data_IF_458347280218
#
_entry.id   IF_458347280218
#
_cell.length_a   1.000
_cell.length_b   1.000
_cell.length_c   1.000
_cell.angle_alpha   90.00
_cell.angle_beta   90.00
_cell.angle_gamma   90.00
#
_symmetry.space_group_name_H-M   'P 1'
#
loop_
_entity.id
_entity.type
_entity.pdbx_description
1 polymer ?
#
# COMPACT_ATOMS: atom_id res chain seq x y z
N UNK A 1 -4.56 9.95 -3.42
CA UNK A 1 -4.68 10.97 -2.25
C UNK A 1 -3.42 11.43 -1.80
N UNK A 2 -3.00 11.10 -1.24
CA UNK A 2 -1.69 11.19 -0.87
C UNK A 2 -0.89 12.17 -1.72
N UNK A 3 -0.29 11.41 -2.70
CA UNK A 3 0.71 11.94 -3.60
C UNK A 3 0.02 13.24 -4.81
N UNK A 4 -1.07 13.41 -4.60
CA UNK A 4 -1.88 14.47 -5.54
C UNK A 4 -1.85 15.39 -4.40
N UNK A 5 -2.49 15.45 -3.33
CA UNK A 5 -1.97 16.64 -1.88
C UNK A 5 -0.43 16.84 -2.04
N UNK A 6 0.56 16.05 -2.16
CA UNK A 6 2.19 16.77 -2.24
C UNK A 6 2.46 17.19 -3.22
N UNK A 7 1.78 16.96 -4.43
CA UNK A 7 1.98 17.57 -6.01
C UNK A 7 1.86 18.67 -5.77
N UNK A 8 0.12 19.09 -5.51
CA UNK A 8 -0.40 20.33 -5.61
C UNK A 8 0.05 21.09 -4.81
N UNK A 9 0.53 20.59 -3.68
CA UNK A 9 1.33 21.89 -2.04
C UNK A 9 2.18 22.23 -2.97
N UNK A 10 3.28 21.84 -3.60
CA UNK A 10 4.49 21.68 -4.51
C UNK A 10 4.22 22.95 -5.76
N UNK A 11 3.22 22.72 -6.45
CA UNK A 11 2.54 23.38 -7.63
C UNK A 11 1.89 24.54 -7.21
N UNK A 12 1.60 24.51 -5.97
CA UNK A 12 1.16 26.16 -5.30
C UNK A 12 1.86 26.66 -4.47
N UNK A 13 2.99 26.22 -4.22
CA UNK A 13 3.94 26.69 -2.92
C UNK A 13 3.57 26.81 -1.70
N UNK A 14 2.06 25.59 -1.26
CA UNK A 14 1.53 26.03 0.07
C UNK A 14 1.90 24.49 0.46
N UNK A 15 2.33 24.41 1.58
CA UNK A 15 2.74 23.70 2.45
C UNK A 15 1.59 22.86 3.75
N UNK A 16 0.59 23.74 3.59
CA UNK A 16 -1.11 23.17 4.34
C UNK A 16 -1.04 21.87 3.48
N UNK A 17 -0.45 21.34 2.19
CA UNK A 17 -1.03 20.21 1.81
C UNK A 17 0.02 19.15 2.34
N UNK A 18 0.87 18.97 2.52
CA UNK A 18 2.08 18.26 2.63
C UNK A 18 1.24 17.90 4.33
N UNK A 19 1.21 18.74 5.06
CA UNK A 19 0.13 18.40 6.39
C UNK A 19 -0.98 17.77 6.20
N UNK A 20 -1.75 18.13 5.22
CA UNK A 20 -3.26 17.27 4.85
C UNK A 20 -2.47 15.98 4.38
N UNK A 21 -1.54 15.63 3.38
CA UNK A 21 -1.24 14.07 2.79
C UNK A 21 -0.68 13.82 4.13
N UNK A 22 -0.11 13.86 5.34
CA UNK A 22 0.45 13.58 6.01
C UNK A 22 -0.50 12.64 7.18
N UNK A 23 -1.73 13.84 7.73
CA UNK A 23 -2.84 13.35 7.96
C UNK A 23 -3.96 12.18 7.67
N UNK A 24 -3.80 12.35 6.70
CA UNK A 24 -4.34 11.35 6.03
C UNK A 24 -3.55 10.05 5.56
N UNK A 25 -2.52 9.85 5.92
CA UNK A 25 -1.78 8.85 5.66
C UNK A 25 -1.80 8.77 7.45
N UNK A 26 -2.12 9.44 8.17
CA UNK A 26 -2.11 8.64 9.77
C UNK A 26 -3.55 7.78 9.50
N UNK A 27 -4.50 8.71 9.20
CA UNK A 27 -5.73 8.55 9.15
C UNK A 27 -6.13 7.02 8.46
N UNK A 28 -5.66 6.35 7.22
CA UNK A 28 -5.20 5.68 7.04
C UNK A 28 -4.57 4.25 7.15
N UNK A 29 -3.52 4.71 8.12
CA UNK A 29 -2.77 3.65 9.08
C UNK A 29 -3.35 3.29 10.20
N UNK A 30 -4.91 3.80 10.66
CA UNK A 30 -5.09 3.82 11.75
C UNK A 30 -6.45 3.08 11.05
N UNK A 31 -7.10 3.69 10.22
CA UNK A 31 -8.56 2.68 10.00
C UNK A 31 -8.22 1.15 9.26
N UNK A 32 -7.29 1.72 7.97
CA UNK A 32 -7.21 0.66 7.03
C UNK A 32 -5.90 -0.23 7.02
N UNK A 33 -5.13 -0.38 8.43
CA UNK A 33 -3.97 -1.69 8.60
C UNK A 33 -4.57 -2.50 9.48
N UNK A 34 -4.37 -3.44 9.20
CA UNK A 34 -4.58 -4.59 9.83
C UNK A 34 -3.36 -4.79 10.99
N UNK A 35 -3.62 -4.78 11.78
CA UNK A 35 -2.27 -4.53 12.66
C UNK A 35 -1.43 -6.31 13.03
N UNK A 36 -2.73 -6.77 12.87
CA UNK A 36 -2.25 -8.61 13.09
C UNK A 36 -1.42 -8.73 11.81
N UNK A 37 -2.20 -8.81 10.56
CA UNK A 37 -1.61 -9.66 9.20
C UNK A 37 -0.60 -8.81 8.78
N UNK A 38 -0.74 -7.26 9.23
CA UNK A 38 0.31 -5.86 8.47
C UNK A 38 -0.28 -5.62 7.19
N UNK A 39 -1.43 -5.74 6.78
CA UNK A 39 -1.89 -5.80 5.60
C UNK A 39 -2.90 -4.42 5.67
N UNK A 40 -3.25 -3.40 4.56
CA UNK A 40 -4.48 -2.41 4.25
C UNK A 40 -5.61 -3.51 3.71
N UNK A 41 -6.53 -3.38 4.13
CA UNK A 41 -7.65 -4.02 4.13
C UNK A 41 -8.17 -3.40 2.64
N UNK A 42 -9.26 -3.91 1.65
CA UNK A 42 -9.72 -3.77 0.62
C UNK A 42 -10.76 -2.76 0.49
N UNK A 43 -11.41 -2.58 1.43
CA UNK A 43 -12.59 -1.82 2.03
C UNK A 43 -12.80 -1.64 3.60
N UNK A 44 -13.75 -0.52 3.69
CA UNK A 44 -13.72 -0.07 5.34
C UNK A 44 -14.83 -0.74 5.17
N UNK A 45 -15.51 -1.76 5.17
CA UNK A 45 -16.26 -2.78 5.88
C UNK A 45 -15.44 -4.04 6.73
N UNK A 46 -15.38 -3.52 8.62
CA UNK A 46 -15.26 -4.06 9.23
C UNK A 46 -15.32 -5.90 9.14
N UNK A 47 -16.23 -6.33 8.59
CA UNK A 47 -16.79 -7.87 8.42
C UNK A 47 -15.46 -8.66 7.22
N UNK A 48 -15.16 -7.25 6.36
CA UNK A 48 -14.13 -7.94 5.37
C UNK A 48 -12.59 -8.28 5.49
N UNK A 49 -12.14 -9.07 4.83
CA UNK A 49 -11.08 -9.95 5.26
C UNK A 49 -9.72 -10.09 4.02
N UNK A 50 -10.77 -9.12 3.04
CA UNK A 50 -10.00 -9.35 1.48
C UNK A 50 -8.83 -8.29 1.79
N UNK A 51 -8.26 -8.73 0.27
CA UNK A 51 -6.72 -7.68 0.38
C UNK A 51 -6.73 -7.99 -1.11
N UNK A 52 -6.21 -6.70 -1.72
CA UNK A 52 -6.43 -6.85 -3.45
C UNK A 52 -4.70 -6.38 -3.76
N UNK A 53 -3.97 -6.51 -4.45
CA UNK A 53 -2.42 -6.16 -4.69
C UNK A 53 -2.58 -4.54 -4.89
N UNK A 54 -3.44 -4.08 -6.22
CA UNK A 54 -3.37 -2.97 -6.82
C UNK A 54 -4.10 -2.09 -5.65
N UNK A 55 -5.37 -2.01 -5.25
CA UNK A 55 -6.12 -1.13 -4.03
C UNK A 55 -5.03 -1.09 -2.95
N UNK A 56 -4.22 -2.38 -1.90
CA UNK A 56 -3.57 -2.05 -1.02
C UNK A 56 -2.30 -1.35 -1.60
N UNK A 57 -1.54 -1.79 -2.84
CA UNK A 57 -0.80 -0.85 -3.51
C UNK A 57 -0.64 0.98 -3.69
N UNK A 58 -1.94 1.20 -3.98
CA UNK A 58 -1.86 2.50 -3.60
C UNK A 58 -1.95 2.87 -2.36
N UNK A 59 -2.46 2.84 -1.08
CA UNK A 59 -1.68 3.07 -0.09
C UNK A 59 -0.44 3.26 0.45
N UNK A 60 0.20 1.77 -0.25
CA UNK A 60 1.43 1.39 -0.23
C UNK A 60 2.28 2.73 -1.17
N UNK A 61 2.00 3.22 -2.38
CA UNK A 61 2.78 4.24 -2.78
C UNK A 61 2.48 5.23 -1.63
N UNK A 62 1.56 5.82 -1.69
CA UNK A 62 1.14 6.77 -0.38
C UNK A 62 2.10 6.98 0.42
N UNK A 63 2.52 5.59 1.56
CA UNK A 63 3.51 5.95 2.42
C UNK A 63 4.77 5.84 1.84
N UNK A 64 5.41 5.52 0.88
CA UNK A 64 6.77 5.38 0.20
C UNK A 64 6.56 7.15 -0.05
N UNK A 65 5.70 7.70 -0.65
CA UNK A 65 5.73 9.48 -1.17
C UNK A 65 5.88 10.12 0.14
N UNK A 66 4.93 9.62 0.99
CA UNK A 66 5.38 10.60 2.74
C UNK A 66 6.86 10.61 3.42
N UNK A 67 7.19 9.24 3.35
CA UNK A 67 9.03 9.15 3.56
C UNK A 67 9.46 10.05 2.65
N UNK A 68 9.86 9.93 1.70
CA UNK A 68 10.36 10.68 0.56
C UNK A 68 10.21 12.38 0.62
N UNK A 69 9.06 12.76 1.65
CA UNK A 69 8.93 14.05 1.39
C UNK A 69 9.30 14.49 3.30
N UNK A 70 9.20 13.22 4.52
CA UNK A 70 9.87 13.96 5.45
C UNK A 70 11.22 12.62 6.42
N UNK A 71 10.95 11.95 5.59
CA UNK A 71 12.11 11.03 6.09
C UNK A 71 11.44 10.26 7.44
N UNK A 72 10.63 10.40 7.73
CA UNK A 72 9.62 9.65 9.17
C UNK A 72 9.84 8.23 8.92
N UNK A 73 10.34 7.36 8.95
CA UNK A 73 10.44 5.91 8.92
C UNK A 73 9.61 4.79 9.09
N UNK A 74 8.26 5.80 9.57
CA UNK A 74 7.40 4.58 9.98
C UNK A 74 6.55 4.66 8.67
N UNK A 75 6.25 5.67 8.25
CA UNK A 75 5.95 5.55 6.86
C UNK A 75 6.32 4.36 5.87
N UNK A 76 7.69 3.94 5.79
CA UNK A 76 8.58 2.75 4.90
C UNK A 76 8.05 1.50 5.92
N UNK A 77 8.04 2.08 6.89
CA UNK A 77 7.25 0.45 8.04
C UNK A 77 5.92 0.12 7.23
N UNK A 78 5.22 0.55 7.48
CA UNK A 78 4.08 0.25 7.03
C UNK A 78 4.06 -0.38 5.49
N UNK A 79 4.56 0.62 4.37
CA UNK A 79 5.19 0.04 3.21
C UNK A 79 5.63 -1.45 3.17
N UNK A 80 6.97 -1.79 3.77
CA UNK A 80 7.48 -2.59 3.78
C UNK A 80 6.51 -3.67 3.97
N UNK A 81 6.05 -3.20 5.11
CA UNK A 81 5.38 -4.78 5.69
C UNK A 81 3.95 -4.84 4.69
N UNK A 82 3.69 -4.40 4.60
CA UNK A 82 2.40 -4.30 3.14
C UNK A 82 2.94 -5.17 2.03
N UNK A 83 3.82 -4.89 1.56
CA UNK A 83 4.46 -5.32 0.10
C UNK A 83 4.46 -6.87 0.58
N UNK A 84 5.13 -7.07 1.83
CA UNK A 84 5.64 -8.73 2.14
C UNK A 84 4.52 -9.64 2.53
N UNK A 85 3.10 -8.48 3.34
CA UNK A 85 2.00 -9.05 3.11
C UNK A 85 1.47 -9.36 2.24
N UNK A 86 1.64 -8.96 0.99
CA UNK A 86 0.71 -8.94 -0.27
C UNK A 86 1.67 -10.72 -0.93
N UNK A 87 2.78 -10.31 -0.92
CA UNK A 87 3.68 -11.32 -1.42
C UNK A 87 2.90 -12.24 -0.55
N UNK A 88 2.68 -13.02 0.75
CA UNK A 88 2.47 -13.80 1.31
C UNK A 88 1.35 -14.04 1.06
N UNK A 89 0.31 -13.27 0.79
CA UNK A 89 -1.21 -13.67 0.57
C UNK A 89 -1.59 -13.70 -0.57
N UNK A 90 -1.02 -12.79 -1.32
CA UNK A 90 -1.62 -13.17 -2.80
C UNK A 90 -0.52 -13.62 -3.96
N UNK A 91 0.15 -13.51 -4.11
CA UNK A 91 1.53 -14.14 -4.66
C UNK A 91 1.27 -15.67 -5.35
N UNK A 92 1.19 -16.05 -5.95
CA UNK A 92 1.52 -17.57 -6.44
C UNK A 92 2.75 -17.93 -6.40
N UNK A 93 3.01 -19.57 -5.59
CA UNK A 93 4.58 -19.61 -5.20
C UNK A 93 5.32 -20.06 -6.58
N UNK A 94 4.13 -20.33 -8.12
CA UNK A 94 5.15 -21.14 -9.09
C UNK A 94 4.98 -20.29 -9.81
N UNK A 95 3.77 -19.32 -10.31
CA UNK A 95 4.29 -18.39 -11.31
C UNK A 95 4.63 -17.21 -10.93
N UNK A 96 4.70 -16.99 -9.84
CA UNK A 96 4.86 -15.76 -9.24
C UNK A 96 3.83 -14.44 -9.54
N UNK A 97 2.96 -15.04 -10.16
CA UNK A 97 1.63 -13.86 -10.09
C UNK A 97 0.93 -13.66 -9.62
N UNK A 98 0.16 -12.74 -8.80
CA UNK A 98 -0.58 -11.74 -7.69
C UNK A 98 -2.23 -12.29 -8.21
N UNK A 99 -3.06 -13.13 -7.21
CA UNK A 99 -4.42 -13.61 -7.59
C UNK A 99 -4.70 -11.78 -7.23
N UNK A 100 -6.40 -11.66 -7.80
CA UNK A 100 -6.62 -10.52 -7.57
C UNK A 100 -7.58 -10.41 -6.27
N UNK A 101 -7.78 -11.01 -5.78
CA UNK A 101 -8.48 -11.28 -4.21
C UNK A 101 -7.91 -12.37 -3.46
N UNK A 102 -7.45 -12.04 -1.90
CA UNK A 102 -7.25 -13.15 -1.13
C UNK A 102 -7.72 -12.57 0.04
N UNK A 103 -7.72 -13.69 1.03
CA UNK A 103 -8.08 -12.93 2.71
C UNK A 103 -6.43 -12.73 3.15
N UNK A 104 -6.05 -12.02 4.04
CA UNK A 104 -5.41 -11.81 5.16
C UNK A 104 -4.47 -12.99 5.20
N UNK A 105 -4.71 -14.36 5.26
CA UNK A 105 -3.63 -15.33 5.47
C UNK A 105 -3.45 -16.08 4.06
N UNK A 106 -4.26 -15.43 3.27
CA UNK A 106 -3.48 -16.07 2.08
C UNK A 106 -4.53 -16.91 1.48
N UNK A 107 -5.91 -17.29 2.29
CA UNK A 107 -6.76 -18.25 2.10
C UNK A 107 -7.44 -17.64 1.17
N UNK A 108 -8.80 -18.04 0.53
CA UNK A 108 -9.82 -17.46 -0.56
C UNK A 108 -9.50 -17.05 -1.40
N UNK A 109 -8.22 -17.50 -2.21
CA UNK A 109 -7.63 -16.42 -3.31
C UNK A 109 -8.66 -16.81 -4.28
N UNK A 110 -9.24 -15.43 -4.64
CA UNK A 110 -10.05 -15.37 -6.17
C UNK A 110 -8.92 -15.90 -7.65
N UNK A 111 -9.26 -17.13 -8.42
CA UNK A 111 -8.90 -17.26 -9.47
C UNK A 111 -8.12 -16.20 -11.05
N UNK A 112 -8.56 -15.03 -10.71
CA UNK A 112 -8.28 -14.47 -11.79
C UNK A 112 -6.52 -13.69 -11.06
N UNK A 113 -6.44 -13.64 -12.73
CA UNK A 113 -4.80 -12.91 -11.84
C UNK A 113 -5.01 -11.76 -13.14
N UNK A 114 -5.01 -10.14 -12.84
CA UNK A 114 -5.46 -9.03 -13.72
C UNK A 114 -3.94 -8.31 -13.62
N UNK A 115 -3.85 -8.00 -14.78
CA UNK A 115 -2.33 -7.53 -15.39
C UNK A 115 -1.86 -5.97 -14.43
N UNK A 116 -3.04 -5.39 -13.87
CA UNK A 116 -3.43 -4.19 -12.97
C UNK A 116 -2.39 -4.30 -11.54
N UNK A 117 -2.80 -5.50 -11.05
CA UNK A 117 -2.34 -5.98 -9.93
C UNK A 117 -0.84 -6.51 -10.09
N UNK A 118 0.00 -6.89 -11.27
CA UNK A 118 1.27 -7.35 -11.25
C UNK A 118 1.60 -6.34 -11.19
N UNK A 119 1.71 -4.96 -12.10
CA UNK A 119 2.15 -3.71 -11.84
C UNK A 119 2.21 -2.78 -11.21
N UNK A 120 0.90 -2.98 -10.58
CA UNK A 120 1.08 -2.74 -9.10
C UNK A 120 2.27 -2.92 -7.75
N UNK A 121 2.32 -4.44 -8.03
CA UNK A 121 3.32 -5.02 -7.11
C UNK A 121 4.31 -4.83 -7.36
N UNK A 122 4.54 -4.43 -8.99
CA UNK A 122 5.96 -4.37 -9.14
C UNK A 122 6.62 -2.98 -8.95
N UNK A 123 5.75 -1.99 -9.49
CA UNK A 123 5.59 -0.80 -9.43
C UNK A 123 6.44 -0.37 -7.32
N UNK A 124 5.30 -0.88 -6.64
CA UNK A 124 5.62 -0.94 -5.35
C UNK A 124 6.79 -1.18 -4.75
N UNK A 125 7.25 -2.51 -5.16
CA UNK A 125 8.10 -3.28 -4.76
C UNK A 125 10.17 -2.02 -5.33
N UNK A 126 9.58 -2.07 -6.77
CA UNK A 126 10.60 -0.94 -7.62
C UNK A 126 10.88 0.32 -6.29
N UNK A 127 9.55 0.72 -5.84
CA UNK A 127 9.74 2.13 -4.91
C UNK A 127 10.54 1.78 -3.73
N UNK A 128 10.23 0.68 -2.94
CA UNK A 128 11.21 0.34 -1.50
C UNK A 128 11.96 0.21 -1.83
N UNK A 129 12.60 -0.82 -2.72
CA UNK A 129 13.77 -1.61 -2.67
C UNK A 129 15.15 -0.35 -3.36
N UNK A 130 14.52 1.15 -3.39
CA UNK A 130 15.64 2.09 -3.38
C UNK A 130 15.97 2.20 -2.17
N UNK A 131 15.73 2.02 -0.63
CA UNK A 131 15.88 2.49 0.42
C UNK A 131 16.51 1.08 1.27
N UNK A 132 16.21 -0.22 0.79
CA UNK A 132 16.26 -1.38 1.82
C UNK A 132 17.94 -1.84 0.85
N UNK A 133 18.92 -0.98 1.17
CA UNK A 133 20.45 -1.05 0.53
C UNK A 133 21.11 -1.83 1.85
#
# INVERSE_FOLDING_TARGET
MIEADILFGKATNDPSYLKKAQDIGDAMNKILFNAQYKLYIFNTDPTQTRVNPAWCGWGTQGMIKLYEQDKNEKWLGFARNNIDGLNKASRNPDSHAYYFFSGFAGNNRSAEIEGVDQAWMQRIQAMVAKYDK
#
